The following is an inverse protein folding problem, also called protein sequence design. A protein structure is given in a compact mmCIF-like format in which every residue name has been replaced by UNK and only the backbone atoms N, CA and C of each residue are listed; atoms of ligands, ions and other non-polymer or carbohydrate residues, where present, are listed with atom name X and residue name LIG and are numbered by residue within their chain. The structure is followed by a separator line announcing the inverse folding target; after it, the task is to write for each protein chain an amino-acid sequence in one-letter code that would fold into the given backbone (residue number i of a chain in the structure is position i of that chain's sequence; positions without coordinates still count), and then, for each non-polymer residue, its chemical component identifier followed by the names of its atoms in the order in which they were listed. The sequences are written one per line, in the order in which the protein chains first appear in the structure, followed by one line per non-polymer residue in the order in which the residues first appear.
data_IF_179321281101
#
_entry.id   IF_179321281101
#
_cell.length_a   1.000
_cell.length_b   1.000
_cell.length_c   1.000
_cell.angle_alpha   90.00
_cell.angle_beta   90.00
_cell.angle_gamma   90.00
#
_symmetry.space_group_name_H-M   'P 1'
#
loop_
_entity.id
_entity.type
_entity.pdbx_description
1 polymer ?
#
# COMPACT_ATOMS: atom_id res chain seq x y z
N UNK A 1 23.94 -81.51 -24.25
CA UNK A 1 22.77 -81.60 -25.57
C UNK A 1 21.90 -80.03 -24.68
N UNK A 2 22.84 -78.89 -25.19
CA UNK A 2 22.48 -77.32 -24.65
C UNK A 2 21.39 -76.88 -25.77
N UNK A 3 20.46 -76.56 -25.08
CA UNK A 3 19.24 -75.68 -25.81
C UNK A 3 19.78 -74.51 -25.59
N UNK A 4 19.66 -73.71 -26.40
CA UNK A 4 19.81 -72.01 -26.51
C UNK A 4 18.33 -71.73 -26.48
N UNK A 5 17.70 -70.66 -25.78
CA UNK A 5 16.77 -69.97 -25.88
C UNK A 5 16.71 -69.30 -26.90
N UNK A 6 15.58 -69.16 -27.65
CA UNK A 6 15.98 -68.70 -29.00
C UNK A 6 15.12 -67.29 -28.42
N UNK A 7 15.99 -66.18 -28.47
CA UNK A 7 15.68 -64.55 -28.63
C UNK A 7 14.90 -64.44 -29.20
N UNK A 8 13.92 -63.79 -29.05
CA UNK A 8 12.40 -63.50 -30.24
C UNK A 8 12.84 -62.24 -30.50
N UNK A 9 13.07 -61.71 -31.84
CA UNK A 9 13.38 -60.49 -32.28
C UNK A 9 11.82 -59.95 -32.37
N UNK A 10 11.79 -59.14 -30.82
CA UNK A 10 10.58 -58.16 -31.05
C UNK A 10 9.67 -57.90 -32.72
N UNK A 11 8.82 -58.13 -32.98
CA UNK A 11 8.02 -57.66 -33.93
C UNK A 11 7.95 -56.11 -33.72
N UNK A 12 8.32 -54.98 -34.93
CA UNK A 12 8.17 -53.84 -35.02
C UNK A 12 6.94 -53.89 -35.40
N UNK A 13 6.08 -53.39 -34.57
CA UNK A 13 5.01 -52.96 -35.00
C UNK A 13 4.72 -51.14 -35.63
N UNK A 14 4.36 -51.29 -37.09
CA UNK A 14 4.30 -50.27 -38.17
C UNK A 14 3.01 -49.49 -38.17
N UNK A 15 2.67 -48.42 -37.36
CA UNK A 15 1.66 -47.41 -37.39
C UNK A 15 0.67 -46.98 -36.48
N UNK A 16 0.41 -46.39 -36.34
CA UNK A 16 -0.47 -45.60 -35.13
C UNK A 16 -2.16 -46.10 -36.07
N UNK A 17 -3.00 -46.12 -35.01
CA UNK A 17 -4.26 -46.45 -35.20
C UNK A 17 -5.05 -44.74 -35.19
N UNK A 18 -6.06 -44.85 -35.97
CA UNK A 18 -7.10 -43.42 -35.74
C UNK A 18 -7.20 -43.29 -34.59
N UNK A 19 -7.76 -44.65 -33.78
CA UNK A 19 -8.01 -44.12 -32.30
C UNK A 19 -6.82 -43.37 -31.66
N UNK A 20 -5.55 -44.33 -31.79
CA UNK A 20 -4.84 -43.52 -30.92
C UNK A 20 -4.52 -41.80 -31.13
N UNK A 21 -3.97 -41.54 -32.57
CA UNK A 21 -3.79 -40.42 -32.75
C UNK A 21 -4.63 -39.06 -32.96
N UNK A 22 -6.35 -39.52 -33.10
CA UNK A 22 -7.28 -39.38 -31.80
C UNK A 22 -7.37 -38.53 -30.50
N UNK A 23 -7.23 -40.23 -29.77
CA UNK A 23 -7.03 -39.66 -28.18
C UNK A 23 -5.70 -38.84 -27.57
N UNK A 24 -4.14 -39.18 -28.34
CA UNK A 24 -3.42 -37.96 -28.64
C UNK A 24 -3.50 -36.49 -28.79
N UNK A 25 -4.72 -36.55 -29.66
CA UNK A 25 -4.83 -35.13 -29.92
C UNK A 25 -5.97 -34.23 -28.75
N UNK A 26 -6.19 -35.43 -28.57
CA UNK A 26 -7.74 -34.48 -27.27
C UNK A 26 -6.77 -34.20 -25.89
N UNK A 27 -6.17 -35.54 -25.33
CA UNK A 27 -4.97 -35.52 -24.50
C UNK A 27 -3.72 -34.25 -24.20
N UNK A 28 -3.83 -34.00 -25.51
CA UNK A 28 -2.92 -32.81 -26.03
C UNK A 28 -3.98 -31.43 -25.93
N UNK A 29 -5.32 -31.05 -26.50
CA UNK A 29 -5.79 -30.50 -26.45
C UNK A 29 -6.24 -30.16 -24.88
N UNK A 30 -6.61 -30.85 -23.72
CA UNK A 30 -7.26 -30.66 -22.65
C UNK A 30 -5.77 -30.51 -21.70
N UNK A 31 -4.42 -30.89 -22.06
CA UNK A 31 -3.06 -30.84 -21.53
C UNK A 31 -2.83 -28.98 -22.13
N UNK A 32 -3.06 -28.51 -23.01
CA UNK A 32 -2.61 -27.56 -23.08
C UNK A 32 -3.32 -26.28 -22.93
N UNK A 33 -4.86 -26.20 -22.75
CA UNK A 33 -5.80 -26.07 -22.03
C UNK A 33 -5.66 -25.76 -20.33
N UNK A 34 -5.33 -26.66 -19.89
CA UNK A 34 -4.76 -26.46 -18.28
C UNK A 34 -3.68 -25.92 -18.00
N UNK A 35 -2.50 -25.96 -18.84
CA UNK A 35 -1.48 -25.14 -18.65
C UNK A 35 -1.72 -23.40 -18.93
N UNK A 36 -2.67 -23.30 -19.80
CA UNK A 36 -2.41 -21.79 -20.32
C UNK A 36 -3.90 -21.21 -19.17
N UNK A 37 -4.49 -22.09 -18.51
CA UNK A 37 -5.40 -21.47 -17.53
C UNK A 37 -4.30 -21.23 -16.30
N UNK A 38 -3.52 -21.91 -16.27
CA UNK A 38 -3.23 -21.89 -14.46
C UNK A 38 -1.65 -20.57 -14.68
N UNK A 39 -1.20 -20.71 -15.69
CA UNK A 39 -0.20 -19.90 -15.97
C UNK A 39 -0.70 -18.22 -15.06
N UNK A 40 -1.86 -17.66 -15.60
CA UNK A 40 -1.90 -16.29 -15.29
C UNK A 40 -1.96 -16.17 -13.47
N UNK A 41 -2.81 -16.96 -13.07
CA UNK A 41 -2.77 -17.57 -11.56
C UNK A 41 -1.22 -17.31 -10.69
N UNK A 42 -0.34 -18.42 -11.39
CA UNK A 42 0.99 -18.40 -10.68
C UNK A 42 2.04 -17.58 -10.94
N UNK A 43 1.20 -16.66 -11.76
CA UNK A 43 2.33 -15.22 -12.49
C UNK A 43 1.87 -14.29 -11.12
N UNK A 44 0.48 -13.70 -10.96
CA UNK A 44 0.03 -12.83 -9.66
C UNK A 44 0.36 -13.73 -8.48
N UNK A 45 0.37 -14.86 -8.24
CA UNK A 45 0.88 -15.06 -7.02
C UNK A 45 2.51 -15.22 -6.84
N UNK A 46 3.26 -14.98 -7.72
CA UNK A 46 4.88 -14.63 -8.02
C UNK A 46 4.90 -13.26 -7.65
N UNK A 47 4.22 -12.69 -8.24
CA UNK A 47 3.95 -11.33 -7.61
C UNK A 47 3.62 -10.94 -6.97
N UNK A 48 2.92 -11.37 -6.29
CA UNK A 48 2.64 -10.80 -4.90
C UNK A 48 3.25 -11.46 -3.50
N UNK A 49 4.01 -12.55 -3.71
CA UNK A 49 5.44 -12.95 -3.23
C UNK A 49 6.85 -11.94 -2.98
N UNK A 50 6.79 -11.69 -4.44
CA UNK A 50 7.90 -10.83 -4.48
C UNK A 50 7.82 -9.33 -4.03
N UNK A 51 6.43 -8.89 -3.97
CA UNK A 51 6.14 -7.92 -3.61
C UNK A 51 6.38 -7.75 -1.98
N UNK A 52 5.77 -9.11 -1.65
CA UNK A 52 5.77 -8.70 -0.01
C UNK A 52 7.06 -9.31 0.65
N UNK A 53 8.07 -9.74 0.19
CA UNK A 53 9.09 -9.88 -0.26
C UNK A 53 10.24 -8.73 -0.10
N UNK A 54 10.29 -7.71 -1.17
CA UNK A 54 10.38 -6.33 -1.16
C UNK A 54 9.94 -5.38 0.06
N UNK A 55 8.40 -5.14 0.20
CA UNK A 55 8.29 -4.60 1.25
C UNK A 55 8.77 -4.92 2.52
N UNK A 56 8.72 -6.49 2.87
CA UNK A 56 9.40 -6.46 4.51
C UNK A 56 10.70 -6.12 3.96
N UNK A 57 11.49 -6.14 3.75
CA UNK A 57 12.74 -5.45 3.39
C UNK A 57 12.94 -3.68 3.68
N UNK A 58 12.20 -3.28 2.82
CA UNK A 58 12.07 -2.09 2.62
C UNK A 58 11.72 -1.32 3.74
N UNK A 59 10.62 -2.19 4.46
CA UNK A 59 10.19 -1.45 6.06
C UNK A 59 11.38 -1.45 6.84
N UNK A 60 12.37 -2.62 7.17
CA UNK A 60 13.30 -2.72 8.30
C UNK A 60 14.47 -1.46 7.73
N UNK A 61 14.28 -1.28 6.38
CA UNK A 61 15.60 -0.01 5.97
C UNK A 61 14.48 1.62 6.87
N UNK A 62 13.49 1.40 5.74
CA UNK A 62 12.80 2.49 6.99
C UNK A 62 12.87 2.41 8.34
N UNK A 63 12.54 1.68 9.22
CA UNK A 63 12.37 1.41 10.33
C UNK A 63 13.87 1.99 11.22
N UNK A 64 15.33 1.50 10.33
CA UNK A 64 16.33 2.09 10.62
C UNK A 64 16.95 3.54 10.32
N UNK A 65 16.25 4.06 9.53
CA UNK A 65 16.48 5.27 8.73
C UNK A 65 15.85 6.09 10.01
N UNK A 66 14.45 5.74 10.48
CA UNK A 66 13.57 6.27 11.42
C UNK A 66 14.02 6.65 12.72
N UNK A 67 14.54 5.58 12.96
CA UNK A 67 15.58 5.47 14.67
C UNK A 67 16.77 6.46 14.38
N UNK A 68 16.98 6.77 13.51
CA UNK A 68 18.68 7.29 13.09
C UNK A 68 18.23 8.60 13.22
N UNK A 69 16.72 9.08 12.39
CA UNK A 69 16.56 10.84 12.16
C UNK A 69 15.47 11.11 13.10
N UNK A 70 14.83 10.07 13.78
CA UNK A 70 13.30 10.16 14.63
C UNK A 70 14.26 10.73 16.27
N UNK A 71 14.40 12.55 16.27
CA UNK A 71 14.19 12.98 17.78
C UNK A 71 13.27 13.33 18.38
N UNK A 72 13.46 13.38 19.62
CA UNK A 72 11.96 13.98 20.43
C UNK A 72 11.76 15.28 20.24
N UNK A 73 12.36 15.81 20.28
CA UNK A 73 12.37 17.68 19.68
C UNK A 73 11.39 17.48 18.29
N UNK A 74 11.99 17.00 17.32
CA UNK A 74 11.17 17.26 16.18
C UNK A 74 10.18 15.99 15.78
N UNK A 75 9.67 15.40 16.27
CA UNK A 75 8.35 14.29 16.17
C UNK A 75 7.71 14.86 17.27
N UNK A 76 6.41 15.86 16.86
CA UNK A 76 5.87 16.14 18.00
C UNK A 76 4.99 15.43 18.36
N UNK A 77 4.03 15.25 19.71
CA UNK A 77 2.75 14.28 19.88
C UNK A 77 1.93 14.66 19.11
N UNK A 78 0.62 13.83 18.49
CA UNK A 78 -0.16 13.63 17.20
C UNK A 78 -1.79 13.73 17.77
N UNK A 79 -1.65 13.38 19.45
CA UNK A 79 -2.88 13.68 20.36
C UNK A 79 -3.34 15.13 20.54
N UNK A 80 -4.44 15.66 20.53
CA UNK A 80 -5.10 16.82 20.35
C UNK A 80 -4.56 17.61 22.43
N UNK A 81 -4.48 18.59 22.32
CA UNK A 81 -4.30 18.59 23.46
C UNK A 81 -5.83 18.53 24.34
N UNK A 82 -5.75 18.43 25.70
CA UNK A 82 -6.48 18.10 26.54
C UNK A 82 -7.30 16.92 26.05
N UNK A 83 -6.77 16.07 25.73
CA UNK A 83 -7.58 14.79 25.52
C UNK A 83 -6.96 13.80 26.76
N UNK A 84 -7.86 13.33 27.10
CA UNK A 84 -7.44 12.20 27.84
C UNK A 84 -6.31 11.45 27.79
N UNK A 85 -5.55 11.05 28.85
CA UNK A 85 -4.54 10.02 28.77
C UNK A 85 -4.91 8.32 27.75
N UNK A 86 -4.29 8.22 27.20
CA UNK A 86 -4.75 6.76 27.02
C UNK A 86 -5.43 6.86 25.08
N UNK A 87 -6.00 8.04 24.87
CA UNK A 87 -6.84 8.38 23.53
C UNK A 87 -5.54 8.04 22.25
N UNK A 88 -5.73 6.97 21.84
CA UNK A 88 -5.10 6.94 20.40
C UNK A 88 -4.95 8.13 19.68
N UNK A 89 -3.54 8.23 19.52
CA UNK A 89 -2.98 9.29 18.64
C UNK A 89 -3.51 9.77 17.88
N UNK A 90 -3.88 10.53 17.16
CA UNK A 90 -3.88 11.05 15.54
C UNK A 90 -2.83 10.31 14.57
N UNK A 91 -2.88 9.95 13.32
CA UNK A 91 -1.58 9.58 12.15
C UNK A 91 -1.76 10.91 11.34
N UNK A 92 -0.40 11.15 11.54
CA UNK A 92 0.00 12.11 10.64
C UNK A 92 1.22 11.50 9.81
N UNK A 93 1.06 12.40 8.04
CA UNK A 93 2.17 12.15 7.31
C UNK A 93 3.33 13.17 7.82
N UNK A 94 4.79 12.94 7.74
CA UNK A 94 5.88 13.97 7.33
C UNK A 94 5.66 15.04 7.28
N UNK A 95 4.69 15.88 6.33
CA UNK A 95 4.84 16.93 5.82
C UNK A 95 2.74 17.40 5.90
N UNK A 96 2.45 17.05 7.52
CA UNK A 96 0.72 17.11 7.20
C UNK A 96 0.96 18.56 7.53
N UNK A 97 -0.19 19.24 6.87
CA UNK A 97 -0.84 20.30 7.20
C UNK A 97 -1.62 20.95 8.24
N UNK A 98 -1.62 19.36 9.48
CA UNK A 98 -2.04 19.87 11.10
C UNK A 98 -0.80 20.24 11.37
N UNK A 99 0.27 20.14 11.43
CA UNK A 99 1.22 20.06 12.10
C UNK A 99 1.66 21.52 11.66
N UNK A 100 2.54 22.02 12.85
CA UNK A 100 3.23 23.33 12.83
C UNK A 100 4.31 23.41 11.24
N UNK A 101 4.28 24.84 10.83
CA UNK A 101 4.86 24.66 9.17
C UNK A 101 6.48 24.38 9.92
N UNK A 102 6.89 24.97 11.02
CA UNK A 102 8.05 24.94 10.89
C UNK A 102 8.96 23.43 11.81
N UNK A 103 8.17 22.76 12.05
CA UNK A 103 8.31 21.84 12.44
C UNK A 103 8.17 20.77 11.27
N UNK A 104 7.00 20.66 10.43
CA UNK A 104 6.78 20.04 8.89
C UNK A 104 7.69 19.83 8.07
N UNK A 105 8.10 21.07 7.90
CA UNK A 105 8.86 21.59 6.53
C UNK A 105 10.73 20.89 6.88
N UNK A 106 11.43 21.33 8.02
CA UNK A 106 12.64 20.54 8.17
C UNK A 106 12.40 18.89 8.63
N UNK A 107 11.51 18.35 9.08
CA UNK A 107 11.10 16.76 9.56
C UNK A 107 10.78 16.04 8.01
N UNK A 108 9.98 16.48 7.31
CA UNK A 108 9.97 16.36 5.47
C UNK A 108 11.34 15.67 5.00
N UNK A 109 12.37 17.44 4.95
CA UNK A 109 13.34 17.50 3.94
C UNK A 109 14.44 16.25 4.81
N UNK A 110 14.10 16.26 5.65
CA UNK A 110 15.42 14.84 6.51
C UNK A 110 15.02 13.45 6.28
N UNK A 111 13.77 13.44 5.41
CA UNK A 111 12.69 12.07 5.14
C UNK A 111 13.23 11.72 4.01
N UNK A 112 12.72 12.71 3.22
CA UNK A 112 12.48 12.63 1.77
C UNK A 112 13.24 11.75 0.97
N UNK A 113 14.76 12.31 1.55
CA UNK A 113 16.00 11.95 0.60
C UNK A 113 15.91 10.53 0.56
N UNK A 114 15.56 9.88 1.08
CA UNK A 114 15.54 8.16 1.79
C UNK A 114 14.04 7.28 1.20
N UNK A 115 13.42 8.08 0.83
CA UNK A 115 12.16 7.19 0.53
C UNK A 115 12.24 6.62 -0.79
N UNK A 116 13.38 6.94 -1.66
CA UNK A 116 13.36 6.15 -3.06
C UNK A 116 14.16 5.46 -2.69
N UNK A 117 14.45 4.31 -2.93
CA UNK A 117 15.09 2.94 -2.62
C UNK A 117 16.30 3.13 -3.53
N UNK A 118 17.22 3.06 -3.11
CA UNK A 118 18.41 3.75 -4.55
C UNK A 118 18.96 2.55 -5.05
N UNK A 119 18.41 1.09 -4.40
CA UNK A 119 19.10 -0.16 -5.08
C UNK A 119 17.97 -0.48 -6.47
N UNK A 120 17.09 0.13 -6.20
CA UNK A 120 15.92 -0.08 -7.00
C UNK A 120 14.73 1.25 -7.40
N UNK A 121 14.79 2.23 -7.89
CA UNK A 121 13.83 3.16 -8.09
C UNK A 121 12.66 3.28 -8.77
N UNK A 122 12.11 2.14 -9.26
CA UNK A 122 10.68 1.53 -9.09
C UNK A 122 10.20 1.04 -7.97
N UNK A 123 10.57 1.32 -6.63
CA UNK A 123 10.33 1.33 -5.11
C UNK A 123 10.64 2.44 -4.39
N UNK A 124 9.51 2.67 -3.31
CA UNK A 124 9.65 3.49 -2.57
C UNK A 124 8.46 3.53 -1.22
N UNK A 125 8.87 4.09 -0.11
CA UNK A 125 8.43 3.78 1.14
C UNK A 125 7.91 5.19 1.50
N UNK A 126 6.35 5.74 1.96
CA UNK A 126 5.82 6.41 2.67
C UNK A 126 5.56 6.60 3.92
N UNK A 127 5.82 6.93 4.81
CA UNK A 127 6.08 7.17 6.00
C UNK A 127 5.05 7.98 6.78
N UNK A 128 4.19 7.10 7.76
CA UNK A 128 3.05 8.16 8.66
C UNK A 128 3.71 7.53 10.04
N UNK A 129 2.95 8.62 10.86
CA UNK A 129 3.48 8.53 12.37
C UNK A 129 2.02 8.73 13.15
N UNK A 130 2.60 8.01 14.57
CA UNK A 130 1.23 8.63 15.51
C UNK A 130 2.21 8.46 16.99
N UNK A 131 1.93 9.89 17.68
CA UNK A 131 3.24 9.84 19.14
C UNK A 131 1.99 9.95 19.78
N UNK A 132 1.56 9.46 20.90
CA UNK A 132 0.48 9.85 22.05
C UNK A 132 1.43 10.53 22.42
N UNK A 133 0.73 10.88 23.92
CA UNK A 133 1.23 11.50 25.59
C UNK A 133 1.06 10.64 26.73
N UNK A 134 1.79 11.03 27.58
CA UNK A 134 1.83 10.63 29.18
C UNK A 134 0.52 11.30 29.87
N UNK A 135 -0.26 10.71 30.57
CA UNK A 135 -0.68 11.21 31.51
C UNK A 135 -0.55 12.73 32.13
N UNK A 136 0.74 12.92 32.04
CA UNK A 136 1.26 14.46 32.11
C UNK A 136 1.32 15.41 31.42
N UNK A 137 1.00 14.88 30.38
CA UNK A 137 0.95 15.86 28.80
C UNK A 137 2.29 15.72 28.01
N UNK A 138 3.07 15.03 28.74
CA UNK A 138 4.33 15.00 28.02
C UNK A 138 4.24 14.19 26.85
N UNK A 139 4.84 14.14 25.41
CA UNK A 139 5.26 13.57 24.45
C UNK A 139 5.44 12.05 25.07
N UNK A 140 5.34 10.91 23.90
CA UNK A 140 5.76 9.71 24.71
C UNK A 140 7.63 8.83 24.25
N UNK A 141 8.19 8.48 24.57
CA UNK A 141 9.41 8.66 24.02
C UNK A 141 9.30 7.24 22.87
N UNK A 142 8.45 6.81 22.63
CA UNK A 142 7.98 5.53 21.37
C UNK A 142 7.13 6.07 20.83
N UNK A 143 7.52 6.41 18.96
CA UNK A 143 6.48 6.53 18.16
C UNK A 143 5.63 5.84 17.28
N UNK A 144 4.55 4.97 17.00
CA UNK A 144 3.86 4.26 16.01
C UNK A 144 4.47 4.31 14.49
N UNK A 145 5.02 3.95 14.03
CA UNK A 145 5.38 3.94 12.47
C UNK A 145 3.98 3.35 11.37
N UNK A 146 3.95 3.71 10.84
CA UNK A 146 3.22 3.24 9.99
C UNK A 146 4.12 3.41 8.24
N UNK A 147 4.13 2.25 7.85
CA UNK A 147 5.09 2.22 6.69
C UNK A 147 4.01 1.95 4.94
N UNK A 148 4.32 2.79 4.30
CA UNK A 148 3.61 1.86 3.03
C UNK A 148 4.84 1.57 2.14
N UNK A 149 4.45 0.82 1.51
CA UNK A 149 5.72 0.51 0.18
C UNK A 149 4.62 0.71 -1.13
N UNK A 150 5.11 1.48 -1.33
CA UNK A 150 4.76 1.94 -3.04
C UNK A 150 5.71 1.13 -4.40
N UNK A 151 5.25 1.16 -5.31
CA UNK A 151 5.90 0.80 -6.53
C UNK A 151 5.07 1.77 -7.50
N UNK A 152 6.28 2.39 -8.46
CA UNK A 152 6.29 3.12 -9.58
C UNK A 152 5.21 2.64 -10.97
N UNK A 153 3.77 2.35 -11.09
CA UNK A 153 3.67 1.82 -12.13
C UNK A 153 3.32 3.18 -12.87
N UNK A 154 3.26 4.29 -13.21
CA UNK A 154 2.72 5.25 -13.72
C UNK A 154 4.61 5.50 -14.37
N UNK A 155 4.27 6.46 -15.66
CA UNK A 155 5.37 7.52 -16.20
C UNK A 155 6.64 7.10 -16.75
N UNK A 156 6.69 5.78 -16.81
CA UNK A 156 8.51 4.99 -17.19
C UNK A 156 8.80 4.26 -15.96
N UNK A 157 8.01 4.27 -14.70
CA UNK A 157 8.23 2.75 -13.91
C UNK A 157 9.07 2.93 -13.06
N UNK A 158 9.62 4.01 -12.79
CA UNK A 158 10.57 4.37 -12.18
C UNK A 158 9.61 5.95 -11.71
N UNK A 159 10.43 6.22 -10.25
CA UNK A 159 10.47 7.34 -9.05
C UNK A 159 11.66 8.33 -9.65
N UNK A 160 11.67 9.61 -9.74
CA UNK A 160 12.74 10.47 -9.82
C UNK A 160 12.68 11.25 -8.70
N UNK A 161 13.53 11.87 -8.03
CA UNK A 161 13.68 12.65 -6.57
C UNK A 161 13.20 13.99 -6.81
N UNK A 162 13.93 14.69 -8.16
CA UNK A 162 13.20 16.06 -7.88
C UNK A 162 11.39 16.04 -8.43
N UNK A 163 11.15 14.97 -9.23
CA UNK A 163 9.70 15.02 -9.57
C UNK A 163 8.53 14.63 -8.74
N UNK A 164 8.80 13.22 -7.74
CA UNK A 164 8.01 13.08 -7.22
C UNK A 164 7.78 13.25 -5.86
N UNK A 165 8.92 13.95 -5.12
CA UNK A 165 9.03 14.21 -3.68
C UNK A 165 8.64 16.05 -3.77
N UNK A 166 8.54 16.12 -4.76
CA UNK A 166 8.57 17.91 -4.72
C UNK A 166 6.82 17.93 -4.97
N UNK A 167 5.98 19.20 -4.18
CA UNK A 167 4.77 19.73 -3.85
C UNK A 167 4.86 20.60 -5.50
N UNK A 168 3.59 20.98 -5.44
CA UNK A 168 2.99 22.15 -6.16
C UNK A 168 3.69 22.03 -7.80
N UNK A 169 4.43 20.52 -8.59
CA UNK A 169 4.71 21.09 -9.82
C UNK A 169 5.93 21.69 -10.30
N UNK A 170 6.19 22.48 -9.17
CA UNK A 170 7.55 23.21 -9.85
C UNK A 170 8.70 22.41 -9.15
N UNK A 171 9.77 22.19 -9.61
CA UNK A 171 11.20 22.05 -8.99
C UNK A 171 11.89 22.48 -7.58
N UNK A 172 11.07 23.68 -7.47
CA UNK A 172 11.39 25.02 -6.55
C UNK A 172 10.74 24.47 -5.22
N UNK A 173 9.71 23.29 -4.67
CA UNK A 173 9.01 22.31 -3.88
C UNK A 173 8.72 23.88 -3.14
N UNK A 174 7.79 24.73 -3.46
CA UNK A 174 7.33 25.45 -2.59
C UNK A 174 6.11 25.23 -1.19
N UNK A 175 7.08 25.25 -0.26
CA UNK A 175 7.03 25.01 1.11
C UNK A 175 5.04 25.29 1.32
N UNK A 176 4.27 26.10 0.55
CA UNK A 176 2.87 26.60 0.57
C UNK A 176 2.35 25.95 -0.53
N UNK A 177 2.32 24.93 -1.48
CA UNK A 177 1.80 24.14 -2.55
C UNK A 177 1.11 23.58 -1.38
N UNK A 178 -0.23 23.42 -1.15
CA UNK A 178 -1.32 22.11 -1.20
C UNK A 178 -2.06 21.14 -1.74
N UNK A 179 -0.86 20.52 -2.41
CA UNK A 179 -0.95 19.92 -3.85
C UNK A 179 -0.01 18.69 -3.11
N UNK A 180 -0.08 17.39 -2.57
CA UNK A 180 0.42 16.41 -1.91
C UNK A 180 1.32 16.44 -3.63
N UNK A 181 2.91 15.95 -3.02
CA UNK A 181 3.53 15.22 -4.20
C UNK A 181 3.30 13.39 -4.12
N UNK A 182 3.89 12.83 -5.32
CA UNK A 182 3.65 11.72 -5.46
C UNK A 182 3.88 10.37 -4.26
N UNK A 183 4.76 11.16 -3.69
CA UNK A 183 5.18 9.83 -2.35
C UNK A 183 4.78 10.64 -1.27
N UNK A 184 3.99 11.04 -1.31
CA UNK A 184 3.00 11.83 0.04
C UNK A 184 1.87 11.02 0.13
N UNK A 185 1.44 11.16 1.37
CA UNK A 185 -0.05 10.70 1.66
C UNK A 185 -1.10 11.83 1.55
N UNK A 186 -2.18 11.76 0.78
CA UNK A 186 -3.27 12.46 0.21
C UNK A 186 -4.31 12.25 1.46
N UNK A 187 -4.72 13.43 2.47
CA UNK A 187 -5.98 13.76 3.11
C UNK A 187 -7.07 13.32 2.14
N UNK A 188 -8.00 12.36 2.55
CA UNK A 188 -9.13 12.11 1.90
C UNK A 188 -10.47 11.95 3.42
N UNK A 189 -11.82 12.13 3.15
CA UNK A 189 -12.58 12.19 3.89
C UNK A 189 -13.14 10.55 3.82
N UNK A 190 -13.58 9.87 4.61
CA UNK A 190 -14.00 8.71 4.60
C UNK A 190 -15.26 8.71 5.37
N UNK A 191 -16.15 7.76 4.92
CA UNK A 191 -17.51 7.17 5.59
C UNK A 191 -17.38 5.62 5.66
N UNK A 192 -17.34 5.02 6.42
CA UNK A 192 -16.96 3.36 6.76
C UNK A 192 -18.19 3.31 7.11
N UNK A 193 -18.69 2.60 6.72
CA UNK A 193 -20.08 1.35 6.75
C UNK A 193 -20.27 -0.30 7.09
N UNK A 194 -20.24 -0.60 8.33
CA UNK A 194 -20.35 -1.79 8.47
C UNK A 194 -21.45 -2.43 8.21
N UNK A 195 -21.40 -3.51 7.55
CA UNK A 195 -22.79 -4.40 6.83
C UNK A 195 -22.65 -5.68 7.44
N UNK A 196 -23.22 -6.19 8.72
CA UNK A 196 -23.55 -7.55 9.26
C UNK A 196 -23.93 -8.52 7.74
N UNK A 197 -24.80 -8.00 7.14
CA UNK A 197 -24.77 -9.19 5.60
C UNK A 197 -24.22 -9.61 4.75
N UNK A 198 -23.27 -8.65 4.94
CA UNK A 198 -22.12 -8.22 3.70
C UNK A 198 -20.89 -7.69 3.70
N UNK A 199 -20.27 -7.27 2.46
CA UNK A 199 -19.29 -6.48 2.65
C UNK A 199 -19.64 -5.34 3.05
N UNK A 200 -18.61 -4.89 4.34
CA UNK A 200 -18.10 -3.78 4.95
C UNK A 200 -17.50 -2.52 3.64
N UNK A 201 -17.98 -1.31 3.33
CA UNK A 201 -18.20 -0.48 2.38
C UNK A 201 -17.14 1.02 3.14
N UNK A 202 -16.68 1.19 1.97
CA UNK A 202 -15.75 2.45 2.35
C UNK A 202 -16.37 3.80 1.40
N UNK A 203 -16.54 4.60 1.42
CA UNK A 203 -17.12 5.81 1.05
C UNK A 203 -16.23 6.99 0.93
N UNK A 204 -15.49 7.27 -0.09
CA UNK A 204 -14.31 8.94 -0.10
C UNK A 204 -15.58 10.00 -0.32
N UNK A 205 -15.97 11.03 0.54
CA UNK A 205 -16.50 11.70 1.16
C UNK A 205 -15.92 13.22 0.40
N UNK A 206 -14.91 13.50 0.43
CA UNK A 206 -13.73 13.78 0.23
C UNK A 206 -12.80 14.10 0.14
N UNK A 207 -12.06 15.17 -0.39
CA UNK A 207 -10.41 15.07 -0.55
C UNK A 207 -10.17 15.03 -1.73
N UNK A 208 -8.82 14.05 -2.16
CA UNK A 208 -8.81 13.71 -3.80
C UNK A 208 -9.24 12.56 -3.57
N UNK A 209 -10.10 12.13 -3.95
CA UNK A 209 -11.32 10.74 -4.49
C UNK A 209 -10.82 10.55 -5.43
N UNK A 210 -9.95 10.87 -6.57
CA UNK A 210 -9.64 10.00 -8.12
C UNK A 210 -8.52 9.37 -7.76
N UNK A 211 -7.92 9.65 -6.83
CA UNK A 211 -6.46 9.23 -6.77
C UNK A 211 -6.78 7.54 -6.17
N UNK A 212 -7.97 7.09 -5.63
CA UNK A 212 -8.34 5.54 -4.98
C UNK A 212 -8.54 5.03 -5.97
N UNK A 213 -7.91 3.42 -5.66
CA UNK A 213 -8.10 2.28 -7.06
C UNK A 213 -7.98 1.34 -5.63
N UNK A 214 -8.90 0.05 -6.65
CA UNK A 214 -8.79 -1.12 -6.23
C UNK A 214 -7.48 -1.71 -5.56
N UNK A 215 -7.40 -1.99 -4.66
CA UNK A 215 -6.11 -2.71 -3.93
C UNK A 215 -5.54 -1.44 -2.77
N UNK A 216 -5.97 0.11 -3.21
CA UNK A 216 -5.23 0.85 -2.29
C UNK A 216 -5.83 0.96 -0.83
N UNK A 217 -4.48 1.50 0.00
CA UNK A 217 -4.42 1.12 1.43
C UNK A 217 -4.92 2.81 2.20
N UNK A 218 -6.00 2.64 2.82
CA UNK A 218 -6.54 4.14 3.50
C UNK A 218 -5.82 3.59 4.92
N UNK A 219 -5.38 4.53 5.59
CA UNK A 219 -4.94 4.73 7.31
C UNK A 219 -5.90 5.33 7.94
N UNK A 220 -6.60 5.30 8.70
CA UNK A 220 -7.37 6.24 9.43
C UNK A 220 -6.52 7.26 10.58
N UNK A 221 -6.87 8.33 9.73
CA UNK A 221 -5.90 9.84 10.87
C UNK A 221 -6.67 10.21 12.04
N UNK A 222 -7.79 10.61 11.90
CA UNK A 222 -8.20 11.36 13.07
C UNK A 222 -9.94 10.71 12.67
N UNK A 223 -10.37 10.01 13.53
CA UNK A 223 -11.81 9.26 13.38
C UNK A 223 -12.86 10.30 14.28
N UNK A 224 -12.32 11.15 15.09
CA UNK A 224 -13.13 12.57 15.45
C UNK A 224 -13.51 11.85 16.84
N UNK A 225 -14.63 11.39 17.62
CA UNK A 225 -15.05 10.90 18.41
C UNK A 225 -14.39 9.56 18.64
N UNK A 226 -14.40 8.91 17.70
CA UNK A 226 -14.59 7.30 18.06
C UNK A 226 -12.58 7.10 17.67
N UNK A 227 -11.81 7.52 18.56
CA UNK A 227 -10.30 7.59 18.18
C UNK A 227 -9.91 5.98 18.49
N UNK A 228 -10.32 5.09 18.84
CA UNK A 228 -9.66 3.71 18.65
C UNK A 228 -9.33 3.48 17.31
N UNK A 229 -10.32 4.18 16.58
CA UNK A 229 -10.19 3.60 15.22
C UNK A 229 -9.21 4.41 14.21
N UNK A 230 -7.97 5.40 15.01
CA UNK A 230 -6.61 6.21 14.96
C UNK A 230 -5.70 5.03 14.67
N UNK A 231 -5.23 4.92 13.01
CA UNK A 231 -4.18 4.55 12.40
C UNK A 231 -4.29 3.04 12.19
N UNK A 232 -5.54 2.60 12.10
CA UNK A 232 -6.28 1.42 11.44
C UNK A 232 -5.79 1.46 9.92
N UNK A 233 -5.71 0.73 9.19
CA UNK A 233 -5.53 0.29 7.78
C UNK A 233 -6.49 -0.31 7.15
N UNK A 234 -7.26 -0.23 6.08
CA UNK A 234 -8.14 -0.48 5.35
C UNK A 234 -7.37 -0.52 3.96
N UNK A 235 -8.00 -1.75 3.15
CA UNK A 235 -7.73 -2.31 1.69
C UNK A 235 -9.03 -1.96 0.78
N UNK A 236 -8.86 -1.31 -0.12
CA UNK A 236 -10.17 -1.11 -1.17
C UNK A 236 -10.06 -2.23 -1.78
N UNK A 237 -11.05 -2.55 -2.15
CA UNK A 237 -11.51 -4.01 -3.23
C UNK A 237 -12.21 -3.66 -4.42
N UNK A 238 -13.51 -4.07 -4.69
CA UNK A 238 -14.21 -3.59 -5.92
C UNK A 238 -14.56 -2.29 -5.77
N UNK A 239 -15.23 -1.41 -7.00
CA UNK A 239 -15.63 -0.56 -6.72
C UNK A 239 -17.21 -0.86 -7.12
N UNK A 240 -18.14 -0.37 -5.90
CA UNK A 240 -19.13 -0.73 -5.80
C UNK A 240 -20.40 0.71 -5.85
N UNK A 241 -19.28 1.72 -6.34
CA UNK A 241 -20.33 2.88 -7.06
C UNK A 241 -19.49 4.03 -7.30
N UNK A 242 -19.89 5.17 -7.18
CA UNK A 242 -19.07 6.69 -8.05
C UNK A 242 -17.59 6.97 -6.57
N UNK A 243 -18.09 6.93 -5.52
CA UNK A 243 -16.83 7.00 -4.89
C UNK A 243 -16.82 5.68 -3.43
N UNK A 244 -17.37 4.58 -3.69
CA UNK A 244 -17.71 4.31 -2.69
C UNK A 244 -17.31 2.26 -2.94
N UNK A 245 -16.61 1.85 -2.59
CA UNK A 245 -15.45 0.47 -2.45
C UNK A 245 -15.77 -0.21 -1.47
N UNK A 246 -15.85 -1.40 -1.40
CA UNK A 246 -15.92 -2.51 -0.67
C UNK A 246 -14.75 -2.72 -0.37
N UNK A 247 -14.87 -3.45 0.79
CA UNK A 247 -13.24 -3.46 1.48
C UNK A 247 -13.12 -4.47 1.10
N UNK A 248 -11.63 -4.56 1.03
CA UNK A 248 -11.00 -5.98 0.84
C UNK A 248 -10.86 -7.26 1.81
N UNK A 249 -11.16 -8.38 2.00
CA UNK A 249 -11.58 -9.72 2.20
C UNK A 249 -10.88 -9.84 3.60
N UNK A 250 -10.83 -9.37 4.82
CA UNK A 250 -9.64 -10.19 5.61
C UNK A 250 -9.53 -8.62 6.55
N UNK A 251 -10.13 -7.25 5.72
CA UNK A 251 -10.16 -6.04 6.43
C UNK A 251 -11.43 -5.62 6.62
N UNK A 252 -12.15 -6.44 6.72
CA UNK A 252 -13.50 -6.00 7.12
C UNK A 252 -13.41 -4.91 8.61
N UNK A 253 -14.45 -4.51 8.93
CA UNK A 253 -14.71 -3.86 9.99
C UNK A 253 -15.62 -4.93 10.90
N UNK A 254 -14.78 -5.21 12.23
CA UNK A 254 -15.03 -6.43 12.99
C UNK A 254 -16.17 -6.12 13.71
N UNK A 255 -16.80 -4.79 13.61
CA UNK A 255 -18.22 -4.63 14.16
C UNK A 255 -19.03 -2.71 13.42
N UNK A 256 -20.11 -2.84 14.23
CA UNK A 256 -20.80 -1.12 13.65
C UNK A 256 -20.04 -0.42 14.87
N UNK A 257 -19.36 -0.67 15.83
CA UNK A 257 -18.74 0.42 16.69
C UNK A 257 -18.00 1.26 15.64
N UNK A 258 -17.24 0.54 15.04
CA UNK A 258 -15.88 0.89 14.00
C UNK A 258 -16.84 1.46 12.45
N UNK A 259 -17.74 1.88 12.56
CA UNK A 259 -18.26 2.87 11.41
C UNK A 259 -17.95 4.39 11.88
N UNK A 260 -17.53 4.73 10.50
CA UNK A 260 -17.15 6.21 11.02
C UNK A 260 -17.63 7.17 9.84
N UNK A 261 -17.56 8.01 10.34
CA UNK A 261 -18.98 9.40 9.50
C UNK A 261 -17.93 10.64 9.36
N UNK A 262 -17.61 10.89 8.04
CA UNK A 262 -16.37 11.92 7.68
C UNK A 262 -15.14 11.80 8.38
N UNK A 263 -15.13 10.95 8.75
CA UNK A 263 -13.53 10.76 8.95
C UNK A 263 -12.17 11.32 8.46
N UNK A 264 -10.96 11.70 8.96
CA UNK A 264 -9.89 11.61 8.19
C UNK A 264 -9.13 10.62 7.93
N UNK A 265 -8.59 10.56 6.60
CA UNK A 265 -7.54 9.09 6.25
C UNK A 265 -6.51 10.19 5.49
N UNK A 266 -5.18 9.22 4.94
CA UNK A 266 -4.46 9.61 4.68
C UNK A 266 -4.44 8.24 3.55
N UNK A 267 -4.18 8.21 2.35
CA UNK A 267 -3.88 7.20 0.98
C UNK A 267 -3.09 7.53 0.35
N UNK A 268 -2.54 6.43 -0.55
CA UNK A 268 -1.52 6.99 -1.79
C UNK A 268 -2.45 6.60 -2.77
N UNK A 269 -2.65 5.72 -3.52
CA UNK A 269 -3.84 5.17 -4.27
C UNK A 269 -2.95 5.24 -5.90
N UNK A 270 -3.07 5.93 -6.34
CA UNK A 270 -2.96 6.29 -7.66
C UNK A 270 -1.67 7.36 -7.99
N UNK A 271 -0.83 6.98 -8.87
CA UNK A 271 -0.27 8.39 -9.61
C UNK A 271 -0.62 9.29 -10.21
N UNK A 272 -0.35 10.93 -10.50
CA UNK A 272 -0.94 11.26 -11.46
C UNK A 272 -0.24 11.54 -12.97
N UNK A 273 -0.76 11.22 -13.68
CA UNK A 273 0.24 11.02 -15.09
C UNK A 273 1.38 11.87 -15.26
N UNK A 274 0.90 12.98 -14.62
CA UNK A 274 2.37 14.16 -14.45
C UNK A 274 2.64 14.73 -13.22
N UNK A 275 3.34 14.01 -12.38
CA UNK A 275 3.77 14.56 -10.87
C UNK A 275 3.78 15.95 -11.00
N UNK A 276 4.54 16.81 -12.00
CA UNK A 276 4.53 17.98 -12.12
C UNK A 276 3.66 18.89 -12.46
N UNK A 277 2.17 18.33 -12.75
CA UNK A 277 1.48 19.28 -13.05
C UNK A 277 -0.22 18.65 -11.87
N UNK A 278 -0.14 19.84 -10.81
CA UNK A 278 -1.11 19.56 -9.98
C UNK A 278 -2.69 19.16 -10.28
N UNK A 279 -2.57 19.74 -11.79
CA UNK A 279 -4.22 19.66 -12.64
C UNK A 279 -3.98 18.18 -13.29
N UNK A 280 -2.91 17.50 -13.40
CA UNK A 280 -2.36 16.49 -14.15
C UNK A 280 -3.64 15.03 -13.49
N UNK A 281 -4.77 14.37 -14.52
CA UNK A 281 -5.24 13.45 -13.99
C UNK A 281 -4.19 12.04 -12.91
N UNK A 282 -5.55 11.33 -12.42
CA UNK A 282 -5.14 10.09 -11.73
C UNK A 282 -5.36 9.23 -12.90
N UNK A 283 -3.93 8.35 -12.95
CA UNK A 283 -4.30 7.40 -13.82
C UNK A 283 -3.52 6.44 -13.66
N UNK A 284 -3.63 4.85 -14.03
CA UNK A 284 -3.06 3.74 -13.85
C UNK A 284 -3.56 2.50 -13.13
N UNK A 285 -2.93 1.66 -12.63
CA UNK A 285 -2.92 0.90 -11.32
C UNK A 285 -2.45 1.72 -9.97
N UNK A 286 -3.29 1.35 -8.85
CA UNK A 286 -2.89 2.04 -7.47
C UNK A 286 -1.04 1.53 -7.33
N UNK A 287 -0.22 2.27 -6.55
CA UNK A 287 1.36 2.50 -6.40
C UNK A 287 1.31 1.11 -5.18
N UNK A 288 -0.16 1.29 -4.15
CA UNK A 288 0.59 0.72 -2.94
C UNK A 288 0.53 -1.15 -3.47
N UNK A 289 1.78 -1.79 -2.52
CA UNK A 289 2.06 -2.79 -2.41
C UNK A 289 1.57 -3.45 -0.98
N UNK A 290 2.15 -2.67 0.12
CA UNK A 290 2.14 -3.21 1.23
C UNK A 290 2.25 -2.38 2.69
N UNK A 291 1.51 -2.69 3.68
CA UNK A 291 1.25 -1.59 4.78
C UNK A 291 1.61 -2.64 6.34
N UNK A 292 3.31 -1.90 6.59
CA UNK A 292 3.24 -2.36 7.69
C UNK A 292 3.20 -1.13 8.92
N UNK A 293 3.20 -1.63 10.19
CA UNK A 293 3.21 -1.35 11.78
C UNK A 293 4.26 -1.31 12.31
N UNK A 294 5.03 -0.75 13.23
CA UNK A 294 6.01 -1.15 13.71
C UNK A 294 6.06 0.17 14.87
N UNK A 295 6.43 -0.08 15.66
CA UNK A 295 7.06 0.93 16.87
C UNK A 295 8.67 1.19 17.18
N UNK A 296 9.41 2.84 16.87
CA UNK A 296 10.47 3.16 17.33
C UNK A 296 10.57 4.25 18.12
N UNK A 297 11.52 3.86 18.96
CA UNK A 297 12.22 4.34 20.29
C UNK A 297 12.73 5.87 19.51
N UNK A 298 12.64 7.29 20.12
CA UNK A 298 12.99 8.18 19.85
C UNK A 298 14.18 8.32 20.81
N UNK A 299 15.08 9.60 20.19
CA UNK A 299 16.68 9.38 20.73
C UNK A 299 16.71 11.28 21.22
#
# INVERSE_FOLDING_TARGET
MNDRPAILKPAVRCGFTFTEVLFAVILLGIGFIMIAAMFPVAIQQTQLNVEESVGSAMVRAAAKTMQQIARADLIPATTAPGQPAGTPPAVYSFRDLRMQKELAEPLWRTVRGDLILSSDPRYAWIPMFARGQHPDGRPRETMRLIVLCVQARGGGGIYQMQRDLCRGGTLADPADSTTPATLEPRNIKVKLTYNSNGSSTAEITGGEYDAAGEGAFIVISDAGSKHHANGRVYRLGNRSGNNRWDLYPGWDLGSKADELDNASALMVGRARTDPTDPNSPYEGPVQDIACYTTFVKLN
#
